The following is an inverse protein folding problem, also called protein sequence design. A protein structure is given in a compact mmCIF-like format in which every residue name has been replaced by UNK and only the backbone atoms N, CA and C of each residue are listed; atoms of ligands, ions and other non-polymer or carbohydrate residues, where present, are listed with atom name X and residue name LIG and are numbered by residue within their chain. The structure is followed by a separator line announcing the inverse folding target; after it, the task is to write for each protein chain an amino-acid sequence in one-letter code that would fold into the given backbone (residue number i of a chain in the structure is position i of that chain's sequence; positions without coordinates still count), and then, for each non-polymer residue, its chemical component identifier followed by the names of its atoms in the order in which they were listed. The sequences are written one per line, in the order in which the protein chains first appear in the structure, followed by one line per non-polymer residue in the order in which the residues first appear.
data_IF_858814614725
#
_entry.id   IF_858814614725
#
_cell.length_a   1.000
_cell.length_b   1.000
_cell.length_c   1.000
_cell.angle_alpha   90.00
_cell.angle_beta   90.00
_cell.angle_gamma   90.00
#
_symmetry.space_group_name_H-M   'P 1'
#
loop_
_entity.id
_entity.type
_entity.pdbx_description
1 polymer ?
#
# COMPACT_ATOMS: atom_id res chain seq x y z
N UNK A 1 -7.64 7.01 6.56
CA UNK A 1 -7.87 8.71 6.17
C UNK A 1 -9.39 8.78 5.56
N UNK A 2 -10.38 9.14 6.08
CA UNK A 2 -11.87 9.50 5.53
C UNK A 2 -11.71 11.34 5.22
N UNK A 3 -11.56 11.64 3.80
CA UNK A 3 -11.38 12.72 3.40
C UNK A 3 -11.74 13.00 2.13
N UNK A 4 -12.33 14.13 1.76
CA UNK A 4 -12.47 14.29 0.33
C UNK A 4 -11.60 14.65 -0.60
N UNK A 5 -11.68 14.28 -1.75
CA UNK A 5 -10.82 14.82 -2.71
C UNK A 5 -10.27 15.62 -2.79
N UNK A 6 -8.97 15.93 -3.00
CA UNK A 6 -8.10 17.11 -3.06
C UNK A 6 -8.12 17.57 -1.62
N UNK A 7 -8.18 17.02 -0.65
CA UNK A 7 -7.93 17.27 0.95
C UNK A 7 -6.29 16.81 1.06
N UNK A 8 -5.80 16.68 0.75
CA UNK A 8 -4.55 16.03 1.52
C UNK A 8 -4.05 14.48 1.29
N UNK A 9 -4.87 13.76 1.39
CA UNK A 9 -4.78 12.42 2.04
C UNK A 9 -3.32 11.98 1.65
N UNK A 10 -2.96 12.20 0.38
CA UNK A 10 -1.54 11.49 -0.32
C UNK A 10 -0.22 12.03 0.63
N UNK A 11 -1.07 13.75 1.26
CA UNK A 11 0.82 14.21 2.01
C UNK A 11 0.29 13.66 3.52
N UNK A 12 -0.96 13.49 4.00
CA UNK A 12 -1.35 13.06 5.12
C UNK A 12 -0.75 11.53 5.54
N UNK A 13 -0.78 10.44 4.63
CA UNK A 13 -0.06 9.22 4.49
C UNK A 13 1.69 9.43 4.34
N UNK A 14 1.97 10.20 3.54
CA UNK A 14 3.39 9.93 3.11
C UNK A 14 4.03 11.17 4.85
N UNK A 15 3.73 12.01 5.19
CA UNK A 15 4.23 12.49 6.67
C UNK A 15 3.78 11.26 7.25
N UNK A 16 3.13 10.76 7.44
CA UNK A 16 2.78 9.25 8.87
C UNK A 16 3.94 8.39 8.29
N UNK A 17 4.31 7.88 7.41
CA UNK A 17 5.44 7.40 6.96
C UNK A 17 6.44 7.96 6.88
N UNK A 18 6.94 9.13 6.56
CA UNK A 18 8.20 9.81 7.03
C UNK A 18 8.18 9.51 8.95
N UNK A 19 7.07 9.97 9.41
CA UNK A 19 7.13 9.91 11.51
C UNK A 19 7.48 8.17 11.57
N UNK A 20 6.88 7.43 11.42
CA UNK A 20 7.27 6.25 11.33
C UNK A 20 8.58 5.53 10.89
N UNK A 21 9.13 6.06 9.79
CA UNK A 21 10.51 5.73 9.11
C UNK A 21 11.73 6.65 10.52
N UNK A 22 11.35 7.98 10.82
CA UNK A 22 11.65 8.62 11.91
C UNK A 22 12.51 8.24 12.86
N UNK A 23 11.18 7.29 13.75
CA UNK A 23 10.81 6.43 15.05
C UNK A 23 11.42 5.38 14.47
N UNK A 24 12.08 4.59 13.48
CA UNK A 24 12.86 3.54 13.43
C UNK A 24 11.55 1.99 13.38
N UNK A 25 10.51 2.28 13.35
CA UNK A 25 9.11 1.89 13.32
C UNK A 25 9.27 0.80 12.21
N UNK A 26 9.40 1.32 10.89
CA UNK A 26 9.02 0.92 9.28
C UNK A 26 10.24 1.47 8.79
N UNK A 27 10.76 0.48 7.78
CA UNK A 27 12.07 0.39 6.77
C UNK A 27 11.71 0.27 5.64
N UNK A 28 9.87 -0.25 5.13
CA UNK A 28 9.37 -0.35 4.24
C UNK A 28 7.88 0.29 4.17
N UNK A 29 7.34 0.50 2.87
CA UNK A 29 6.15 1.12 2.95
C UNK A 29 5.45 0.42 1.42
N UNK A 30 4.47 -0.36 1.07
CA UNK A 30 3.61 -0.78 -0.03
C UNK A 30 2.23 -0.07 -0.26
N UNK A 31 2.40 0.65 -1.09
CA UNK A 31 1.30 1.86 -1.44
C UNK A 31 0.26 0.81 -2.52
N UNK A 32 -0.84 0.57 -2.20
CA UNK A 32 -1.55 -0.07 -3.57
C UNK A 32 -2.76 1.08 -3.32
N UNK A 33 -2.89 0.47 -4.77
CA UNK A 33 -3.65 2.10 -5.84
C UNK A 33 -4.46 1.29 -6.44
N UNK A 34 -5.15 2.23 -7.48
CA UNK A 34 -6.01 1.86 -8.66
C UNK A 34 -5.21 2.19 -9.69
N UNK A 35 -5.04 1.02 -10.97
CA UNK A 35 -4.66 1.55 -11.71
C UNK A 35 -4.40 2.37 -12.64
N UNK A 36 -5.54 2.95 -12.62
CA UNK A 36 -5.88 4.39 -13.10
C UNK A 36 -4.37 5.78 -12.87
N UNK A 37 -4.46 5.63 -11.17
CA UNK A 37 -4.11 6.58 -10.05
C UNK A 37 -2.41 6.14 -9.72
N UNK A 38 -2.48 4.66 -9.62
CA UNK A 38 -0.77 4.06 -8.90
C UNK A 38 0.48 5.04 -9.46
N UNK A 39 0.72 5.16 -10.60
CA UNK A 39 1.67 5.99 -11.19
C UNK A 39 1.79 7.14 -10.79
N UNK A 40 0.95 7.72 -10.42
CA UNK A 40 1.22 9.29 -9.93
C UNK A 40 1.69 9.26 -8.34
N UNK A 41 0.87 8.15 -7.73
CA UNK A 41 2.21 7.98 -6.90
C UNK A 41 3.53 8.21 -6.50
N UNK A 42 4.15 7.37 -7.69
CA UNK A 42 5.47 6.99 -7.86
C UNK A 42 5.92 8.57 -8.96
N UNK A 43 5.15 9.14 -9.80
CA UNK A 43 5.70 10.34 -10.56
C UNK A 43 5.54 11.95 -9.99
N UNK A 44 4.54 11.90 -8.79
CA UNK A 44 4.12 13.33 -8.07
C UNK A 44 4.09 13.00 -6.81
N UNK A 45 3.29 12.30 -6.60
CA UNK A 45 2.75 12.30 -4.80
C UNK A 45 3.90 12.02 -3.73
N UNK A 46 5.01 10.76 -3.99
CA UNK A 46 6.59 11.26 -3.53
C UNK A 46 7.12 11.66 -3.52
N UNK A 47 7.56 12.20 -5.04
CA UNK A 47 8.19 13.56 -4.88
C UNK A 47 8.27 14.51 -4.49
N UNK A 48 7.04 14.81 -4.22
CA UNK A 48 6.47 16.37 -3.98
C UNK A 48 6.45 16.63 -2.26
N UNK A 49 5.80 15.52 -1.73
CA UNK A 49 5.34 15.27 -0.29
C UNK A 49 6.20 14.67 0.37
N UNK A 50 6.93 13.61 0.19
CA UNK A 50 7.63 12.88 1.09
C UNK A 50 8.45 14.01 1.66
N UNK A 51 9.09 13.63 3.07
CA UNK A 51 10.27 14.77 3.41
C UNK A 51 11.89 14.24 2.98
N UNK A 52 12.49 15.33 2.59
CA UNK A 52 13.70 15.73 1.95
C UNK A 52 15.23 14.51 2.38
N UNK A 53 14.92 14.72 3.87
CA UNK A 53 15.84 14.10 4.82
C UNK A 53 15.76 12.31 4.72
N UNK A 54 14.85 11.83 4.29
CA UNK A 54 14.32 10.37 3.93
C UNK A 54 15.22 10.12 2.43
N UNK A 55 16.38 8.95 2.75
CA UNK A 55 17.13 8.67 1.68
C UNK A 55 15.96 7.48 1.06
N UNK A 56 15.27 7.42 -0.17
CA UNK A 56 14.15 6.20 -0.34
C UNK A 56 14.57 5.77 -1.94
N UNK A 57 13.98 4.67 -1.37
CA UNK A 57 13.98 3.68 -2.88
C UNK A 57 12.68 3.46 -2.88
N UNK A 58 12.14 3.91 -4.33
CA UNK A 58 10.58 3.71 -4.54
C UNK A 58 10.70 2.83 -6.32
N UNK A 59 10.46 1.97 -6.37
CA UNK A 59 9.60 0.78 -7.36
C UNK A 59 8.40 1.13 -7.76
N UNK A 60 8.10 1.28 -8.97
CA UNK A 60 6.33 0.83 -9.37
C UNK A 60 6.48 -0.75 -9.77
N UNK A 61 5.98 -1.28 -9.64
CA UNK A 61 5.77 -3.08 -9.61
C UNK A 61 4.45 -2.64 -11.07
N UNK A 62 5.46 -4.02 -12.55
CA UNK A 62 4.44 -3.56 -13.17
C UNK A 62 4.00 -5.50 -13.24
N UNK A 63 3.25 -5.93 -14.68
CA UNK A 63 3.21 -7.13 -14.65
C UNK A 63 4.17 -7.81 -15.82
N UNK A 64 4.18 -7.09 -16.60
CA UNK A 64 5.22 -7.62 -17.33
C UNK A 64 6.76 -6.42 -16.86
N UNK A 65 7.52 -7.87 -16.94
CA UNK A 65 9.08 -7.41 -16.02
C UNK A 65 10.03 -7.93 -17.05
N UNK A 66 10.69 -6.71 -17.77
CA UNK A 66 11.61 -7.29 -18.58
C UNK A 66 13.22 -7.15 -17.68
N UNK A 67 14.23 -7.66 -17.88
CA UNK A 67 15.84 -7.45 -17.10
C UNK A 67 15.77 -6.33 -16.28
N UNK A 68 15.83 -4.93 -16.83
CA UNK A 68 15.88 -3.88 -16.25
C UNK A 68 14.96 -3.37 -15.15
N UNK A 69 13.71 -4.16 -15.29
CA UNK A 69 12.69 -3.84 -14.67
C UNK A 69 13.07 -4.95 -13.84
N UNK A 70 13.34 -6.00 -13.42
CA UNK A 70 14.07 -7.23 -12.36
C UNK A 70 14.50 -6.70 -11.50
N UNK A 71 15.82 -6.00 -12.38
CA UNK A 71 16.90 -5.36 -11.59
C UNK A 71 17.00 -4.29 -10.91
N UNK A 72 15.03 -3.25 -10.86
CA UNK A 72 14.79 -2.28 -10.28
C UNK A 72 14.46 -2.96 -8.96
N UNK A 73 13.46 -4.06 -9.11
CA UNK A 73 12.69 -4.57 -8.39
C UNK A 73 13.35 -5.19 -7.34
N UNK A 74 14.78 -5.72 -7.43
CA UNK A 74 15.82 -6.63 -6.80
C UNK A 74 16.48 -5.24 -5.63
N UNK A 75 16.53 -3.88 -6.49
CA UNK A 75 17.37 -3.20 -5.27
C UNK A 75 15.89 -2.92 -3.93
N UNK A 76 14.70 -3.45 -3.94
CA UNK A 76 13.92 -3.33 -2.69
C UNK A 76 14.47 -4.29 -1.72
N UNK A 77 15.66 -4.99 -2.09
CA UNK A 77 15.63 -6.62 -0.84
C UNK A 77 17.25 -6.31 -0.67
N UNK A 78 18.07 -5.26 -1.21
CA UNK A 78 19.53 -4.66 -0.94
C UNK A 78 19.51 -4.31 0.80
N UNK A 79 20.35 -4.87 1.47
CA UNK A 79 20.38 -4.60 3.34
C UNK A 79 21.27 -2.89 3.06
N UNK A 80 20.32 -1.92 2.59
CA UNK A 80 20.53 -0.52 2.67
C UNK A 80 19.27 0.50 3.70
N UNK A 81 20.28 0.82 4.57
CA UNK A 81 19.69 1.81 5.49
C UNK A 81 18.09 2.80 5.30
N UNK A 82 17.86 2.68 3.92
CA UNK A 82 16.64 3.40 3.28
C UNK A 82 15.26 2.96 3.35
N UNK A 83 14.62 4.20 2.92
CA UNK A 83 13.27 3.75 2.56
C UNK A 83 12.51 3.04 1.32
N UNK A 84 12.47 1.58 1.98
CA UNK A 84 12.09 0.97 0.91
C UNK A 84 10.28 1.43 0.32
N UNK A 85 9.76 1.83 -1.00
CA UNK A 85 8.77 1.89 -0.99
C UNK A 85 8.61 0.88 -2.46
N UNK A 86 7.33 0.07 -2.02
CA UNK A 86 6.86 -0.48 -3.37
C UNK A 86 5.45 0.01 -3.79
N UNK A 87 5.20 0.28 -5.05
CA UNK A 87 3.79 0.18 -5.39
C UNK A 87 3.39 -0.24 -6.18
N UNK A 88 1.81 -0.77 -5.84
CA UNK A 88 1.51 -1.63 -6.71
C UNK A 88 -0.46 -1.32 -7.07
N UNK A 89 -0.29 -1.67 -8.32
CA UNK A 89 -1.96 -1.50 -8.90
C UNK A 89 -2.48 -2.66 -7.98
N UNK A 90 -3.97 -2.69 -7.86
CA UNK A 90 -4.70 -3.24 -6.96
C UNK A 90 -5.10 -4.73 -7.52
N UNK A 91 -5.02 -4.59 -8.93
CA UNK A 91 -5.19 -5.90 -9.32
C UNK A 91 -4.31 -7.10 -9.74
N UNK A 92 -3.35 -6.41 -9.63
CA UNK A 92 -1.47 -6.87 -9.23
C UNK A 92 -2.49 -8.01 -8.25
N UNK A 93 -2.95 -8.13 -7.35
CA UNK A 93 -3.12 -8.77 -6.32
C UNK A 93 -4.10 -10.01 -6.67
N UNK A 94 -4.85 -9.95 -7.71
CA UNK A 94 -5.33 -10.77 -8.57
C UNK A 94 -4.59 -12.12 -9.59
N UNK A 95 -3.16 -11.49 -9.43
CA UNK A 95 -1.98 -12.39 -9.91
C UNK A 95 -1.18 -13.28 -9.04
N UNK A 96 -1.17 -14.28 -9.37
CA UNK A 96 -0.15 -15.07 -7.98
C UNK A 96 1.40 -14.90 -8.41
N UNK A 97 2.08 -13.78 -9.17
CA UNK A 97 2.90 -13.06 -9.36
C UNK A 97 3.23 -11.94 -8.54
N UNK A 98 2.28 -11.15 -8.53
CA UNK A 98 1.83 -9.87 -7.98
C UNK A 98 1.98 -9.89 -6.55
N UNK A 99 1.27 -11.16 -5.89
CA UNK A 99 1.02 -11.84 -4.62
C UNK A 99 1.92 -12.02 -4.28
N UNK A 100 2.88 -13.00 -4.64
CA UNK A 100 4.04 -13.41 -4.08
C UNK A 100 5.46 -12.48 -3.95
N UNK A 101 5.53 -11.69 -4.54
CA UNK A 101 6.20 -10.10 -4.57
C UNK A 101 6.34 -9.26 -3.45
N UNK A 102 4.20 -9.13 -3.35
CA UNK A 102 3.95 -8.57 -2.33
C UNK A 102 4.18 -8.91 -1.07
N UNK A 103 3.95 -10.44 -1.12
CA UNK A 103 4.64 -11.18 0.20
C UNK A 103 5.87 -11.30 0.99
N UNK A 104 6.86 -11.01 -0.60
CA UNK A 104 8.71 -10.96 -0.21
C UNK A 104 8.65 -10.07 0.16
N UNK A 105 8.16 -9.12 -0.37
CA UNK A 105 8.15 -7.51 0.11
C UNK A 105 8.14 -7.22 1.72
N UNK A 106 6.67 -7.43 1.91
CA UNK A 106 6.34 -7.53 3.40
C UNK A 106 7.24 -8.44 4.63
N UNK A 107 7.65 -9.48 4.31
CA UNK A 107 8.94 -10.91 4.84
C UNK A 107 9.86 -9.72 5.04
N UNK A 108 10.57 -9.15 4.01
CA UNK A 108 12.12 -8.65 3.97
C UNK A 108 11.71 -7.14 4.97
N UNK A 109 10.27 -6.58 4.95
CA UNK A 109 10.47 -4.99 5.83
C UNK A 109 9.64 -5.36 7.04
N UNK A 110 10.04 -4.32 7.97
CA UNK A 110 8.84 -3.96 8.61
C UNK A 110 8.17 -3.07 8.33
N UNK A 111 6.88 -3.39 7.52
CA UNK A 111 6.53 -2.44 6.69
C UNK A 111 4.83 -1.83 7.03
N UNK A 112 4.85 -0.82 6.57
CA UNK A 112 3.08 0.25 6.41
C UNK A 112 2.73 -0.79 5.37
N UNK A 113 1.19 -0.42 5.34
CA UNK A 113 0.57 -1.42 3.86
C UNK A 113 -0.36 0.13 3.76
N UNK A 114 -0.56 0.48 2.95
CA UNK A 114 -1.48 1.32 2.54
C UNK A 114 -2.65 1.51 1.74
N UNK A 115 -3.71 0.96 1.62
CA UNK A 115 -4.47 1.21 0.42
C UNK A 115 -5.30 2.51 0.17
N UNK A 116 -5.17 3.47 -1.16
CA UNK A 116 -5.43 4.24 -1.81
C UNK A 116 -6.82 3.88 -2.53
N UNK A 117 -7.88 4.57 -2.57
CA UNK A 117 -9.50 4.39 -2.94
C UNK A 117 -9.70 3.14 -2.40
N UNK A 118 -10.10 2.60 -1.01
CA UNK A 118 -10.44 1.65 -0.60
C UNK A 118 -11.26 1.05 -1.11
N UNK A 119 -12.28 1.72 -1.53
CA UNK A 119 -13.62 1.17 -2.30
C UNK A 119 -13.07 -0.28 -2.98
N UNK A 120 -12.22 -0.20 -3.62
CA UNK A 120 -11.54 -1.45 -4.28
C UNK A 120 -11.08 -2.66 -3.30
N UNK A 121 -11.26 -2.64 -2.65
CA UNK A 121 -11.58 -3.93 -1.92
C UNK A 121 -12.74 -3.90 -1.05
N UNK A 122 -14.23 -3.47 -1.29
CA UNK A 122 -15.47 -3.36 -0.52
C UNK A 122 -15.79 -4.72 -0.82
N UNK A 123 -15.92 -5.77 -1.86
CA UNK A 123 -16.20 -6.58 -2.50
C UNK A 123 -15.46 -8.16 -1.38
N UNK A 124 -16.13 -8.42 -0.55
CA UNK A 124 -15.46 -10.10 0.53
C UNK A 124 -14.95 -11.14 -1.07
N UNK A 125 -15.87 -11.32 -1.67
CA UNK A 125 -16.06 -12.16 -2.51
C UNK A 125 -14.93 -12.31 -3.39
N UNK A 126 -13.97 -10.88 -3.67
CA UNK A 126 -13.52 -10.80 -4.81
C UNK A 126 -11.91 -10.89 -4.40
N UNK A 127 -11.20 -11.99 -5.61
CA UNK A 127 -9.97 -12.80 -5.17
C UNK A 127 -8.62 -11.88 -4.76
N UNK A 128 -8.87 -10.64 -5.25
CA UNK A 128 -7.94 -9.76 -4.71
C UNK A 128 -8.44 -8.77 -3.41
N UNK A 129 -8.89 -9.24 -2.69
CA UNK A 129 -9.62 -8.63 -1.77
C UNK A 129 -9.62 -9.47 -0.55
N UNK A 130 -9.34 -10.69 -1.13
CA UNK A 130 -9.03 -11.90 -0.17
C UNK A 130 -7.41 -11.68 0.00
N UNK A 131 -6.47 -11.86 -1.05
CA UNK A 131 -5.08 -11.55 -1.11
C UNK A 131 -4.61 -10.36 -0.22
N UNK A 132 -5.22 -9.26 -0.43
CA UNK A 132 -4.95 -8.27 0.65
C UNK A 132 -5.29 -8.64 1.80
N UNK A 133 -6.28 -8.96 2.37
CA UNK A 133 -6.59 -9.60 3.56
C UNK A 133 -5.85 -10.12 4.26
N UNK A 134 -5.27 -10.98 3.76
CA UNK A 134 -4.05 -12.38 3.63
C UNK A 134 -2.90 -11.38 3.73
N UNK A 135 -2.60 -10.71 3.08
CA UNK A 135 -1.22 -10.04 2.97
C UNK A 135 -0.92 -9.09 4.63
N UNK A 136 -2.36 -8.23 4.47
CA UNK A 136 -2.42 -7.34 5.73
C UNK A 136 -1.45 -7.72 6.89
N UNK A 137 -2.19 -9.20 7.26
CA UNK A 137 -1.17 -9.64 8.43
C UNK A 137 0.25 -9.67 8.48
N UNK A 138 0.83 -9.88 7.63
CA UNK A 138 2.23 -8.99 7.33
C UNK A 138 2.84 -8.09 7.70
N UNK A 139 1.78 -7.22 7.19
CA UNK A 139 2.51 -5.70 7.78
C UNK A 139 2.43 -5.43 9.18
N UNK A 140 2.96 -4.58 9.54
CA UNK A 140 3.01 -3.75 10.75
C UNK A 140 1.84 -2.92 10.88
N UNK A 141 1.83 -2.29 10.26
CA UNK A 141 0.97 -0.81 9.96
C UNK A 141 0.39 -1.05 8.71
N UNK A 142 -1.37 -0.61 8.83
CA UNK A 142 -2.41 -0.46 8.08
C UNK A 142 -2.72 0.71 7.93
N UNK A 143 -2.99 1.06 6.88
CA UNK A 143 -4.09 2.26 6.13
C UNK A 143 -4.42 2.39 5.36
N UNK A 144 -5.64 3.17 5.46
CA UNK A 144 -6.98 3.24 3.81
C UNK A 144 -7.08 4.52 3.66
N UNK A 145 -6.89 4.92 2.75
CA UNK A 145 -6.94 6.74 2.15
C UNK A 145 -9.03 6.31 0.93
N UNK A 146 -9.79 6.87 1.22
CA UNK A 146 -10.66 7.02 0.47
C UNK A 146 -11.46 8.82 1.00
N UNK A 147 -12.54 8.75 0.01
CA UNK A 147 -13.39 10.31 -0.16
C UNK A 147 -14.57 9.81 0.19
N UNK A 148 -15.06 8.16 -0.06
CA UNK A 148 -16.43 8.23 0.15
C UNK A 148 -15.85 6.46 0.60
N UNK A 149 -16.06 6.43 2.00
CA UNK A 149 -15.97 5.38 2.12
C UNK A 149 -17.29 3.80 2.54
N UNK A 150 -18.61 4.43 2.26
CA UNK A 150 -20.04 3.77 1.86
C UNK A 150 -19.83 4.36 0.13
N UNK A 151 -20.24 3.48 -0.50
CA UNK A 151 -20.63 3.93 -1.89
C UNK A 151 -22.00 2.92 -2.47
N UNK A 152 -22.68 2.04 -1.38
CA UNK A 152 -23.89 1.52 -1.62
C UNK A 152 -24.20 1.21 -0.12
N UNK A 153 -23.92 0.29 0.31
CA UNK A 153 -24.55 0.13 1.23
C UNK A 153 -23.27 0.16 2.84
N UNK A 154 -23.86 -0.01 3.95
CA UNK A 154 -22.97 0.03 5.26
C UNK A 154 -22.06 -1.26 5.33
N UNK A 155 -22.12 -2.40 4.60
CA UNK A 155 -21.25 -3.55 4.50
C UNK A 155 -20.23 -3.54 3.67
N UNK A 156 -20.03 -2.38 2.51
CA UNK A 156 -18.85 -1.97 2.29
C UNK A 156 -17.75 -1.39 2.79
N UNK A 157 -17.83 -1.29 4.39
CA UNK A 157 -17.12 -0.94 5.42
C UNK A 157 -16.24 -1.86 5.84
N UNK A 158 -17.32 -3.08 5.85
CA UNK A 158 -16.73 -4.46 6.65
C UNK A 158 -15.00 -4.74 5.93
N UNK A 159 -14.78 -5.29 4.65
CA UNK A 159 -13.54 -5.65 4.26
C UNK A 159 -12.42 -4.11 4.56
N UNK A 160 -12.89 -3.39 4.72
CA UNK A 160 -12.19 -2.22 4.66
C UNK A 160 -11.57 -2.00 6.36
N UNK A 161 -12.60 -2.28 7.29
CA UNK A 161 -12.11 -2.60 8.71
C UNK A 161 -11.49 -3.59 9.10
N UNK A 162 -11.98 -4.65 8.29
CA UNK A 162 -11.55 -6.18 8.57
C UNK A 162 -9.78 -6.08 7.94
N UNK A 163 -9.72 -5.04 6.84
CA UNK A 163 -8.06 -5.00 6.34
C UNK A 163 -7.09 -4.34 7.88
N UNK A 164 -7.78 -2.91 8.36
CA UNK A 164 -7.45 -2.30 9.60
C UNK A 164 -7.05 -2.97 10.36
N UNK A 165 -7.99 -3.82 11.17
CA UNK A 165 -8.07 -4.83 12.62
C UNK A 165 -9.05 -5.79 11.97
N UNK A 166 -8.41 -6.91 11.97
CA UNK A 166 -9.82 -8.08 12.23
C UNK A 166 -10.71 -7.87 13.12
N UNK A 167 -10.64 -7.65 14.32
CA UNK A 167 -11.34 -7.40 15.27
C UNK A 167 -11.79 -5.98 15.45
N UNK A 168 -11.94 -5.13 14.82
CA UNK A 168 -12.20 -3.50 14.45
C UNK A 168 -13.72 -3.58 14.76
N UNK A 169 -14.48 -4.77 13.93
CA UNK A 169 -16.29 -4.65 14.27
C UNK A 169 -16.67 -5.66 15.39
N UNK A 170 -15.86 -6.33 15.86
CA UNK A 170 -16.57 -7.74 17.22
C UNK A 170 -17.62 -8.57 16.06
N UNK A 171 -17.03 -8.70 14.77
CA UNK A 171 -18.39 -9.59 14.18
C UNK A 171 -17.44 -10.97 14.39
N UNK A 172 -17.72 -11.78 15.42
CA UNK A 172 -17.47 -12.95 15.38
C UNK A 172 -18.75 -14.21 14.20
#
# INVERSE_FOLDING_TARGET
YFMEMGTGKSKVLLDNISMLYDKGKINGALIVAPKGVYKNWFDSEIPIHLVNHIEKKTVLWQALINKKQQDKLDTLFKPEVDLHILIMNVEAFSTKKGLDFAAKFLSCHSALVAIDESTTIKNPGAQRTKNILRLSKLSKYRRILTGSPVTKSPLDLYTQCEFLDPWLLDCT
#
